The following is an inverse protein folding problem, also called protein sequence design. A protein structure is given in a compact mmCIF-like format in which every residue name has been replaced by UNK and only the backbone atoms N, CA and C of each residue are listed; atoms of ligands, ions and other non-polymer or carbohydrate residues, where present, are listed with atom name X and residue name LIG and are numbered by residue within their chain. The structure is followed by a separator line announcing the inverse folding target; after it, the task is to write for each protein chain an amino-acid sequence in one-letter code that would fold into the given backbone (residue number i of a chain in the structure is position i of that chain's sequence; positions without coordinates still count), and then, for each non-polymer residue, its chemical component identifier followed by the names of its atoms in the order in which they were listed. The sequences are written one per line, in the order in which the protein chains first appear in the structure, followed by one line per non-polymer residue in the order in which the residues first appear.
data_IF_401310460188
#
_entry.id   IF_401310460188
#
_cell.length_a   1.000
_cell.length_b   1.000
_cell.length_c   1.000
_cell.angle_alpha   90.00
_cell.angle_beta   90.00
_cell.angle_gamma   90.00
#
_symmetry.space_group_name_H-M   'P 1'
#
loop_
_entity.id
_entity.type
_entity.pdbx_description
1 polymer ?
#
# COMPACT_ATOMS: atom_id res chain seq x y z
N UNK A 1 -8.67 18.86 3.43
CA UNK A 1 -9.22 18.77 5.61
C UNK A 1 -10.50 17.94 5.09
N UNK A 2 -10.45 16.93 5.67
CA UNK A 2 -11.18 16.10 6.05
C UNK A 2 -12.52 16.05 7.23
N UNK A 3 -13.73 16.34 7.21
CA UNK A 3 -14.49 16.77 8.30
C UNK A 3 -15.23 15.40 8.65
N UNK A 4 -15.92 15.34 9.13
CA UNK A 4 -16.91 13.99 9.83
C UNK A 4 -18.40 14.56 9.02
N UNK A 5 -19.40 13.83 8.29
CA UNK A 5 -20.46 13.99 8.17
C UNK A 5 -21.07 14.36 9.49
N UNK A 6 -22.25 14.91 9.50
CA UNK A 6 -23.35 15.06 10.84
C UNK A 6 -24.25 14.21 10.33
N UNK A 7 -24.82 13.60 11.51
CA UNK A 7 -26.14 12.71 10.87
C UNK A 7 -27.31 13.48 10.23
N UNK A 8 -27.85 12.85 9.50
CA UNK A 8 -29.21 12.84 8.85
C UNK A 8 -28.89 13.21 7.30
N UNK A 9 -29.37 12.82 6.15
CA UNK A 9 -30.31 13.55 5.20
C UNK A 9 -29.65 12.85 3.99
N UNK A 10 -30.36 11.79 3.54
CA UNK A 10 -30.56 11.50 1.81
C UNK A 10 -29.48 11.51 1.12
N UNK A 11 -28.65 11.08 0.51
CA UNK A 11 -27.84 10.92 -0.81
C UNK A 11 -28.00 9.45 -0.64
N UNK A 12 -28.42 8.62 -1.93
CA UNK A 12 -28.24 7.44 -2.34
C UNK A 12 -26.84 6.82 -2.75
N UNK A 13 -26.11 6.98 -1.58
CA UNK A 13 -24.81 6.37 -2.32
C UNK A 13 -24.32 5.67 -1.09
N UNK A 14 -23.54 4.71 -1.29
CA UNK A 14 -23.35 3.42 -0.60
C UNK A 14 -23.19 3.92 1.12
N UNK A 15 -23.81 3.73 1.80
CA UNK A 15 -23.80 3.95 3.49
C UNK A 15 -23.09 3.51 4.08
N UNK A 16 -21.85 3.87 4.18
CA UNK A 16 -21.05 3.70 4.93
C UNK A 16 -21.76 2.84 6.66
N UNK A 17 -21.19 2.05 6.71
CA UNK A 17 -21.69 1.52 8.24
C UNK A 17 -20.26 1.13 8.66
N UNK A 18 -19.82 1.70 9.95
CA UNK A 18 -18.98 1.08 10.87
C UNK A 18 -19.03 0.37 11.58
N UNK A 19 -17.45 -0.50 10.92
CA UNK A 19 -17.51 -1.78 11.46
C UNK A 19 -17.10 -1.85 12.80
N UNK A 20 -18.50 -3.25 13.26
CA UNK A 20 -18.40 -4.02 14.77
C UNK A 20 -16.90 -3.47 15.41
N UNK A 21 -16.94 -2.44 16.88
CA UNK A 21 -15.59 -2.33 17.56
C UNK A 21 -15.40 -3.82 18.24
N UNK A 22 -13.91 -4.64 17.69
CA UNK A 22 -13.66 -5.92 18.98
C UNK A 22 -13.86 -5.17 20.11
N UNK A 23 -14.25 -6.57 21.20
CA UNK A 23 -14.08 -6.42 21.86
C UNK A 23 -12.83 -6.22 22.59
N UNK A 24 -12.56 -5.28 23.58
CA UNK A 24 -11.00 -4.64 24.35
C UNK A 24 -10.66 -5.70 25.28
N UNK A 25 -11.03 -6.82 25.33
CA UNK A 25 -10.52 -7.79 26.04
C UNK A 25 -9.63 -9.08 25.75
N UNK A 26 -8.71 -8.77 24.63
CA UNK A 26 -7.34 -9.25 23.72
C UNK A 26 -6.28 -8.65 23.86
N UNK A 27 -6.27 -7.70 24.63
CA UNK A 27 -5.19 -6.89 24.36
C UNK A 27 -3.74 -6.97 25.66
N UNK A 28 -4.09 -8.13 26.74
CA UNK A 28 -3.43 -8.34 27.94
C UNK A 28 -2.76 -9.49 28.03
N UNK A 29 -2.77 -10.28 26.82
CA UNK A 29 -2.20 -11.49 27.04
C UNK A 29 -0.97 -11.23 26.54
N UNK A 30 0.30 -12.06 27.55
CA UNK A 30 2.20 -11.82 27.20
C UNK A 30 2.15 -12.66 25.64
N UNK A 31 3.07 -11.96 25.11
CA UNK A 31 3.74 -12.39 23.76
C UNK A 31 4.60 -14.43 23.93
N UNK A 32 3.53 -14.98 23.58
CA UNK A 32 3.74 -16.28 23.24
C UNK A 32 3.37 -16.23 21.97
N UNK A 33 4.14 -16.39 21.00
CA UNK A 33 3.93 -16.83 19.71
C UNK A 33 2.97 -17.89 19.49
N UNK A 34 1.62 -17.80 19.23
CA UNK A 34 0.17 -18.36 18.41
C UNK A 34 0.87 -20.13 18.13
N UNK A 35 0.98 -21.17 18.67
CA UNK A 35 1.69 -22.70 17.70
C UNK A 35 0.95 -22.60 16.29
N UNK A 36 1.56 -23.35 15.71
CA UNK A 36 0.71 -22.90 14.33
C UNK A 36 0.01 -24.42 14.87
N UNK A 37 -1.55 -24.29 15.03
CA UNK A 37 -2.45 -25.64 15.33
C UNK A 37 -3.55 -24.75 14.17
N UNK A 38 -3.69 -25.89 12.90
CA UNK A 38 -4.37 -26.35 12.63
C UNK A 38 -6.03 -25.49 12.13
N UNK A 39 -5.79 -24.69 10.93
CA UNK A 39 -7.35 -24.01 10.53
C UNK A 39 -6.75 -22.57 9.47
N UNK A 40 -6.81 -23.01 8.29
CA UNK A 40 -6.38 -21.72 7.41
C UNK A 40 -8.02 -21.23 7.27
N UNK A 41 -8.12 -20.68 8.30
CA UNK A 41 -9.29 -19.74 8.29
C UNK A 41 -9.39 -18.81 7.09
N UNK A 42 -10.56 -18.75 6.44
CA UNK A 42 -10.71 -17.85 5.10
C UNK A 42 -10.57 -16.20 5.76
N UNK A 43 -9.92 -15.86 5.17
CA UNK A 43 -9.75 -13.97 5.39
C UNK A 43 -10.68 -13.31 5.33
N UNK A 44 -10.84 -12.31 6.57
CA UNK A 44 -12.37 -11.83 7.14
C UNK A 44 -13.40 -10.67 6.05
N UNK A 45 -14.44 -10.84 6.15
CA UNK A 45 -15.35 -9.98 5.04
C UNK A 45 -14.89 -8.74 5.31
N UNK A 46 -14.35 -8.11 4.65
CA UNK A 46 -13.88 -6.56 4.56
C UNK A 46 -14.59 -5.97 3.61
N UNK A 47 -15.44 -5.90 2.50
CA UNK A 47 -16.67 -5.58 1.80
C UNK A 47 -17.17 -6.20 1.32
N UNK A 48 -18.74 -6.10 1.01
CA UNK A 48 -19.79 -6.60 0.70
C UNK A 48 -20.32 -5.46 -0.20
N UNK A 49 -20.38 -6.08 -1.27
CA UNK A 49 -21.39 -5.08 -2.70
C UNK A 49 -22.58 -5.35 -3.10
N UNK A 50 -23.69 -5.05 -2.64
CA UNK A 50 -24.99 -5.15 -3.10
C UNK A 50 -25.76 -4.22 -4.21
N UNK A 51 -26.48 -5.52 -4.77
CA UNK A 51 -27.75 -4.57 -5.58
C UNK A 51 -29.34 -5.24 -5.02
N UNK A 52 -29.65 -3.85 -4.74
CA UNK A 52 -30.43 -3.84 -3.84
C UNK A 52 -30.18 -4.87 -2.28
N UNK A 53 -30.95 -5.50 -2.01
CA UNK A 53 -30.77 -6.67 -0.79
C UNK A 53 -30.33 -7.24 -0.94
N UNK A 54 -29.83 -7.81 -2.33
CA UNK A 54 -28.70 -9.18 -2.05
C UNK A 54 -27.29 -8.46 -2.27
N UNK A 55 -26.64 -9.07 -1.54
CA UNK A 55 -25.18 -9.09 -1.52
C UNK A 55 -24.58 -9.77 -2.86
N UNK A 56 -23.79 -9.18 -3.91
CA UNK A 56 -23.53 -9.68 -5.06
C UNK A 56 -22.36 -10.58 -5.24
N UNK A 57 -21.36 -9.39 -4.41
CA UNK A 57 -19.87 -9.64 -4.18
C UNK A 57 -19.46 -9.57 -2.83
N UNK A 58 -18.43 -10.19 -2.63
CA UNK A 58 -17.56 -10.46 -1.21
C UNK A 58 -15.95 -10.17 -1.08
N UNK A 59 -15.86 -8.83 -0.80
CA UNK A 59 -14.38 -9.27 -0.72
C UNK A 59 -13.45 -9.40 0.68
N UNK A 60 -12.74 -10.19 0.86
CA UNK A 60 -12.09 -11.01 1.89
C UNK A 60 -10.61 -10.28 2.23
N UNK A 61 -10.08 -10.39 3.19
CA UNK A 61 -9.08 -9.89 3.56
C UNK A 61 -8.48 -10.03 4.76
N UNK A 62 -7.17 -9.63 4.97
CA UNK A 62 -6.61 -9.23 6.60
C UNK A 62 -6.11 -7.97 6.74
N UNK A 63 -5.82 -7.65 7.92
CA UNK A 63 -5.42 -6.35 7.95
C UNK A 63 -4.80 -6.35 9.07
N UNK A 64 -3.57 -5.85 9.49
CA UNK A 64 -2.83 -5.82 10.53
C UNK A 64 -2.68 -3.92 10.60
N UNK A 65 -3.03 -3.11 11.79
CA UNK A 65 -2.50 -2.19 11.86
C UNK A 65 -1.36 -2.37 12.88
N UNK A 66 -0.08 -1.84 12.90
CA UNK A 66 0.44 -1.79 13.86
C UNK A 66 1.17 -0.35 14.28
N UNK A 67 1.94 -0.18 15.59
CA UNK A 67 2.59 0.64 15.40
C UNK A 67 4.01 1.13 15.27
N UNK A 68 5.28 1.87 15.81
CA UNK A 68 6.40 2.05 15.22
C UNK A 68 7.07 0.90 16.66
N UNK A 69 6.86 0.44 17.30
CA UNK A 69 7.47 -0.45 17.72
C UNK A 69 6.90 -2.02 17.62
N UNK A 70 6.12 -2.20 16.73
CA UNK A 70 5.62 -3.67 15.86
C UNK A 70 4.64 -3.97 16.66
N UNK A 71 3.49 -3.19 17.69
CA UNK A 71 2.72 -3.40 18.32
C UNK A 71 1.43 -3.87 17.88
N UNK A 72 0.93 -4.64 17.72
CA UNK A 72 -0.64 -5.07 17.05
C UNK A 72 -1.50 -3.97 17.63
N UNK A 73 -1.99 -3.09 17.16
CA UNK A 73 -3.14 -2.05 17.51
C UNK A 73 -4.21 -2.44 16.68
N UNK A 74 -4.44 -2.74 15.69
CA UNK A 74 -5.87 -3.21 15.45
C UNK A 74 -5.76 -4.68 14.42
N UNK A 75 -6.46 -5.62 14.40
CA UNK A 75 -6.47 -6.63 12.90
C UNK A 75 -7.95 -6.88 12.75
N UNK A 76 -8.10 -7.53 11.83
CA UNK A 76 -9.14 -8.53 11.40
C UNK A 76 -8.89 -9.32 9.96
N UNK A 77 -9.31 -10.69 10.45
CA UNK A 77 -8.86 -11.45 9.74
C UNK A 77 -7.66 -12.72 10.73
N UNK A 78 -6.71 -13.16 10.33
CA UNK A 78 -5.21 -13.81 10.65
C UNK A 78 -4.37 -12.94 9.98
N UNK A 79 -3.76 -11.98 9.97
CA UNK A 79 -2.52 -11.26 9.91
C UNK A 79 -1.08 -11.82 9.63
N UNK A 80 -1.06 -12.50 10.81
CA UNK A 80 -0.23 -13.20 11.87
C UNK A 80 0.40 -14.33 11.25
N UNK A 81 -0.94 -15.45 10.60
CA UNK A 81 -0.48 -16.73 10.56
C UNK A 81 -0.20 -16.78 9.06
N UNK A 82 -0.83 -15.68 7.97
CA UNK A 82 -1.06 -15.46 6.49
C UNK A 82 0.57 -15.52 5.97
N UNK A 83 0.50 -16.11 5.28
CA UNK A 83 2.03 -15.55 4.70
C UNK A 83 1.41 -14.97 3.12
N UNK A 84 2.02 -14.05 2.85
CA UNK A 84 2.25 -13.09 1.63
C UNK A 84 3.09 -12.70 1.02
N UNK A 85 3.21 -12.37 -0.37
CA UNK A 85 4.39 -11.23 -0.83
C UNK A 85 4.42 -10.26 -0.87
N UNK A 86 5.56 -9.79 -0.85
CA UNK A 86 5.41 -8.13 -0.01
C UNK A 86 4.59 -7.50 -1.61
N UNK A 87 5.43 -8.44 -2.78
CA UNK A 87 5.05 -7.27 -4.21
C UNK A 87 5.79 -6.20 -4.39
N UNK A 88 4.79 -5.06 -4.44
CA UNK A 88 5.59 -3.76 -4.52
C UNK A 88 5.62 -3.12 -3.09
N UNK A 89 4.54 -3.23 -2.20
CA UNK A 89 5.28 -2.92 -0.90
C UNK A 89 6.27 -3.20 -0.12
N UNK A 90 6.97 -3.84 -0.90
CA UNK A 90 9.01 -4.17 -0.98
C UNK A 90 9.71 -2.85 -1.18
N UNK A 91 9.31 -1.70 -2.10
CA UNK A 91 9.88 -0.96 -2.39
C UNK A 91 11.14 0.09 -1.51
N UNK A 92 10.01 0.26 -0.95
CA UNK A 92 11.18 1.09 0.45
C UNK A 92 12.03 0.30 1.40
N UNK A 93 11.56 -0.68 1.61
CA UNK A 93 13.12 -1.79 1.88
C UNK A 93 13.95 -1.82 0.51
N UNK A 94 13.38 -1.59 -0.45
CA UNK A 94 14.65 -1.78 -1.64
C UNK A 94 15.23 -0.61 -2.03
N UNK A 95 14.61 0.79 -1.54
CA UNK A 95 15.44 1.74 -1.55
C UNK A 95 16.01 2.30 -0.25
N UNK A 96 15.80 1.80 0.89
CA UNK A 96 16.59 1.96 2.61
C UNK A 96 18.14 2.11 1.48
N UNK A 97 18.87 0.97 0.89
CA UNK A 97 20.50 1.18 0.65
C UNK A 97 20.41 2.59 0.15
N UNK A 98 19.90 3.21 -0.69
CA UNK A 98 20.27 4.46 -1.50
C UNK A 98 20.92 5.24 -0.01
N UNK A 99 19.82 5.55 1.46
CA UNK A 99 19.94 6.01 2.28
C UNK A 99 21.01 5.53 3.36
N UNK A 100 21.15 4.55 3.57
CA UNK A 100 21.95 3.76 4.50
C UNK A 100 23.40 3.62 4.08
N UNK A 101 23.86 3.45 2.64
CA UNK A 101 24.81 3.69 1.73
C UNK A 101 25.60 4.96 1.64
N UNK A 102 24.92 6.09 1.84
CA UNK A 102 25.32 7.57 1.40
C UNK A 102 25.10 7.89 0.18
N UNK A 103 24.54 6.94 -0.56
CA UNK A 103 24.32 7.34 -1.98
C UNK A 103 23.47 8.30 -2.31
N UNK A 104 22.67 8.75 -2.06
CA UNK A 104 21.41 9.93 -1.58
C UNK A 104 22.10 11.08 -1.73
N UNK A 105 22.68 11.17 -0.47
CA UNK A 105 23.62 12.39 -0.61
C UNK A 105 24.61 12.99 -1.32
N UNK A 106 25.32 11.59 -1.70
CA UNK A 106 26.45 10.93 -2.92
C UNK A 106 26.53 12.35 -4.13
N UNK A 107 24.60 11.53 -4.50
CA UNK A 107 24.36 12.05 -5.85
C UNK A 107 23.13 13.18 -5.73
N UNK A 108 23.13 13.56 -4.30
CA UNK A 108 22.17 15.20 -4.39
C UNK A 108 20.89 14.47 -4.80
N UNK A 109 20.37 13.67 -4.44
CA UNK A 109 18.86 12.74 -4.16
C UNK A 109 17.89 13.50 -3.41
N UNK A 110 16.93 14.55 -3.75
CA UNK A 110 16.00 14.94 -2.95
C UNK A 110 15.03 14.22 -2.48
N UNK A 111 13.69 14.04 -1.39
CA UNK A 111 12.65 13.54 -1.23
C UNK A 111 11.95 13.14 -2.16
N UNK A 112 11.80 13.93 -2.90
CA UNK A 112 10.61 13.52 -4.34
C UNK A 112 12.23 12.48 -5.17
N UNK A 113 12.98 11.90 -5.53
CA UNK A 113 13.82 11.05 -5.71
C UNK A 113 13.94 10.05 -4.84
N UNK A 114 13.73 10.03 -3.56
CA UNK A 114 13.68 8.79 -2.80
C UNK A 114 11.67 8.15 -2.61
N UNK A 115 10.76 9.48 -2.69
CA UNK A 115 9.89 8.60 -3.18
C UNK A 115 9.25 7.85 -4.64
N UNK A 116 10.28 8.43 -5.46
CA UNK A 116 10.24 7.98 -6.80
C UNK A 116 10.11 6.48 -6.54
N UNK A 117 11.31 5.89 -6.13
CA UNK A 117 12.30 5.33 -5.10
C UNK A 117 11.25 4.09 -4.52
N UNK A 118 10.27 4.59 -3.46
CA UNK A 118 9.70 4.15 -3.00
C UNK A 118 8.14 3.31 -3.48
N UNK A 119 7.50 4.35 -4.69
CA UNK A 119 6.36 4.03 -4.50
C UNK A 119 6.43 3.23 -6.15
N UNK A 120 4.38 2.78 -6.36
CA UNK A 120 4.21 2.44 -7.39
C UNK A 120 3.42 3.35 -8.48
N UNK A 121 4.81 4.24 -9.45
CA UNK A 121 3.85 5.44 -10.49
C UNK A 121 3.39 4.66 -11.75
N UNK A 122 2.05 5.24 -12.41
CA UNK A 122 1.94 5.27 -13.12
C UNK A 122 2.01 5.77 -14.53
N UNK A 123 3.32 6.20 -14.39
CA UNK A 123 4.22 6.98 -15.33
C UNK A 123 3.89 8.10 -15.88
N UNK A 124 3.63 9.07 -14.96
CA UNK A 124 3.06 10.51 -15.14
C UNK A 124 4.29 11.10 -15.93
N UNK A 125 4.47 12.23 -16.65
CA UNK A 125 5.69 12.78 -17.12
C UNK A 125 6.46 13.13 -16.13
N UNK A 126 5.90 13.78 -14.74
CA UNK A 126 6.43 14.23 -13.68
C UNK A 126 7.56 12.69 -13.11
N UNK A 127 6.98 11.58 -13.29
CA UNK A 127 7.78 10.65 -13.11
C UNK A 127 9.18 10.44 -14.02
N UNK A 128 8.95 10.74 -14.86
CA UNK A 128 9.86 10.03 -15.88
C UNK A 128 10.95 10.95 -16.15
N UNK A 129 10.44 12.28 -15.95
CA UNK A 129 11.76 13.61 -15.84
C UNK A 129 12.07 13.53 -14.53
N UNK A 130 12.13 13.37 -13.44
CA UNK A 130 12.30 12.82 -12.09
C UNK A 130 13.51 11.42 -12.36
N UNK A 131 12.93 10.38 -12.94
CA UNK A 131 13.85 9.27 -13.13
C UNK A 131 15.31 9.33 -14.68
N UNK A 132 14.79 10.62 -15.26
CA UNK A 132 16.11 10.89 -16.04
C UNK A 132 16.75 12.00 -15.37
N UNK A 133 16.59 12.61 -14.49
CA UNK A 133 17.19 13.34 -13.43
C UNK A 133 18.20 12.53 -12.65
N UNK A 134 17.88 11.72 -12.02
CA UNK A 134 18.09 11.03 -11.52
C UNK A 134 19.07 10.01 -12.16
N UNK A 135 18.94 9.52 -13.15
CA UNK A 135 20.03 8.58 -13.88
C UNK A 135 21.38 9.60 -14.72
N UNK A 136 20.78 10.95 -14.86
CA UNK A 136 21.37 12.01 -15.53
C UNK A 136 22.87 12.32 -14.14
N UNK A 137 22.47 12.12 -12.59
CA UNK A 137 23.34 12.33 -11.58
C UNK A 137 24.07 11.15 -11.37
N UNK A 138 23.36 10.27 -11.69
CA UNK A 138 23.78 8.55 -11.30
C UNK A 138 25.41 8.45 -12.68
N UNK A 139 24.96 9.05 -13.95
CA UNK A 139 25.67 8.21 -14.40
C UNK A 139 25.23 7.96 -15.97
N UNK A 140 24.41 6.70 -15.76
CA UNK A 140 24.54 5.74 -16.76
C UNK A 140 23.04 6.32 -17.52
N UNK A 141 22.66 6.12 -18.78
CA UNK A 141 21.50 6.65 -19.46
C UNK A 141 20.31 5.56 -19.34
N UNK A 142 19.23 5.76 -19.86
CA UNK A 142 18.27 4.91 -19.86
C UNK A 142 18.59 3.45 -20.01
N UNK A 143 19.40 2.97 -21.21
CA UNK A 143 19.41 2.04 -21.09
C UNK A 143 20.28 0.93 -20.35
N UNK A 144 20.87 1.67 -19.04
CA UNK A 144 20.54 0.85 -17.81
C UNK A 144 19.49 0.40 -17.06
N UNK A 145 18.37 0.82 -17.29
CA UNK A 145 16.91 0.81 -16.97
C UNK A 145 16.64 -1.06 -16.97
N UNK A 146 17.10 -2.08 -16.60
CA UNK A 146 16.49 -3.60 -16.85
C UNK A 146 15.47 -4.05 -17.15
N UNK A 147 14.04 -2.69 -17.59
CA UNK A 147 12.77 -3.37 -17.47
C UNK A 147 12.39 -2.92 -18.45
N UNK A 148 12.48 -2.91 -19.37
CA UNK A 148 12.09 -2.23 -20.91
C UNK A 148 11.55 -1.04 -20.93
N UNK A 149 10.89 -0.64 -22.14
CA UNK A 149 9.57 0.24 -22.25
C UNK A 149 8.21 -0.40 -21.89
N UNK A 150 7.16 0.59 -21.30
CA UNK A 150 6.10 0.41 -20.46
C UNK A 150 5.04 1.28 -20.92
N UNK A 151 4.28 0.88 -21.78
CA UNK A 151 3.13 1.94 -21.60
C UNK A 151 2.60 2.68 -19.93
N UNK A 152 2.75 4.11 -19.94
CA UNK A 152 2.17 4.30 -19.08
C UNK A 152 0.83 4.40 -18.67
N UNK A 153 0.70 3.75 -17.14
CA UNK A 153 -0.45 3.56 -16.69
C UNK A 153 -1.74 4.83 -16.41
N UNK A 154 -0.88 6.09 -16.74
CA UNK A 154 -1.58 7.12 -16.58
C UNK A 154 -2.03 7.40 -18.30
N UNK A 155 -3.37 7.66 -17.84
CA UNK A 155 -4.51 7.33 -19.56
C UNK A 155 -4.15 8.73 -20.00
N UNK A 156 -3.95 9.93 -19.51
CA UNK A 156 -3.64 10.78 -20.35
C UNK A 156 -2.39 11.16 -21.02
N UNK A 157 -1.26 10.86 -20.22
CA UNK A 157 0.26 10.25 -20.93
C UNK A 157 0.59 9.31 -21.98
N UNK A 158 -0.49 8.37 -21.71
CA UNK A 158 -0.77 7.26 -22.73
C UNK A 158 -0.97 7.61 -23.79
N UNK A 159 -2.07 8.62 -24.58
CA UNK A 159 -2.81 8.99 -25.10
C UNK A 159 -1.65 10.17 -25.95
N UNK A 160 -1.13 10.83 -25.21
CA UNK A 160 0.36 12.08 -25.72
C UNK A 160 1.28 11.41 -26.62
N UNK A 161 1.63 9.69 -26.44
CA UNK A 161 2.44 9.06 -27.16
C UNK A 161 2.00 8.52 -28.17
N UNK A 162 0.92 8.37 -29.17
CA UNK A 162 0.28 8.16 -30.19
C UNK A 162 0.08 9.53 -31.12
#
# INVERSE_FOLDING_TARGET
MWRRPGPTGRDGGPEWREPPRPGRERADQGHEAPSPAGGRGMSEVLVEVTRGPLVELIYRGDIAVVDAAGRLLYAAGDPLARRTWWRSAAKPFQAMPLVYTGAADRYGLEPADLALACASHNGESEHTRRAEAILARIGPGPEALRCGAHEPFDRETARALV
#
